data_IF_195948743731
#
_entry.id   IF_195948743731
#
_cell.length_a   1.000
_cell.length_b   1.000
_cell.length_c   1.000
_cell.angle_alpha   90.00
_cell.angle_beta   90.00
_cell.angle_gamma   90.00
#
_symmetry.space_group_name_H-M   'P 1'
#
loop_
_entity.id
_entity.type
_entity.pdbx_description
1 polymer ?
#
# COMPACT_ATOMS: atom_id res chain seq x y z
N UNK A 1 7.93 1.78 4.21
CA UNK A 1 6.50 2.46 3.53
C UNK A 1 5.41 1.76 2.88
N UNK A 2 4.40 1.99 3.02
CA UNK A 2 3.72 1.53 2.39
C UNK A 2 3.55 1.88 0.53
N UNK A 3 3.41 1.09 0.09
CA UNK A 3 3.87 1.44 -1.55
C UNK A 3 1.88 1.71 -2.17
N UNK A 4 2.40 0.81 -3.41
CA UNK A 4 1.03 0.87 -4.74
C UNK A 4 -0.69 0.92 -4.12
N UNK A 5 -0.64 -0.35 -3.98
CA UNK A 5 -2.78 -0.72 -3.74
C UNK A 5 -2.60 -0.38 -2.44
N UNK A 6 -1.82 -0.40 -1.31
CA UNK A 6 -1.72 -0.24 -0.20
C UNK A 6 -1.53 0.88 0.56
N UNK A 7 -0.93 2.02 -0.15
CA UNK A 7 -0.84 3.31 -0.40
C UNK A 7 -2.07 3.88 -0.77
N UNK A 8 -3.01 3.93 -1.92
CA UNK A 8 -4.05 3.86 -1.73
C UNK A 8 -5.28 3.57 -1.08
N UNK A 9 -5.11 2.48 -0.51
CA UNK A 9 -5.88 2.03 0.44
C UNK A 9 -6.18 2.77 1.58
N UNK A 10 -4.72 2.87 1.87
CA UNK A 10 -4.56 3.83 3.21
C UNK A 10 -5.28 5.23 3.11
N UNK A 11 -5.16 5.57 1.79
CA UNK A 11 -5.58 7.49 1.25
C UNK A 11 -7.32 7.40 1.52
N UNK A 12 -7.74 6.25 0.83
CA UNK A 12 -9.62 6.41 -0.01
C UNK A 12 -9.86 6.13 1.29
N UNK A 13 -9.82 4.63 1.57
CA UNK A 13 -10.31 3.74 2.77
C UNK A 13 -9.80 3.90 4.33
N UNK A 14 -8.60 4.59 4.76
CA UNK A 14 -8.57 4.21 5.91
C UNK A 14 -8.08 2.89 6.06
N UNK A 15 -8.01 1.71 4.88
CA UNK A 15 -7.51 0.18 5.11
C UNK A 15 -7.36 -0.12 3.95
N UNK A 16 -6.84 -1.73 3.59
CA UNK A 16 -6.86 -2.21 2.48
C UNK A 16 -7.74 -1.90 1.16
N UNK A 17 -7.60 -1.43 0.19
CA UNK A 17 -8.71 -1.22 -0.96
C UNK A 17 -9.74 -2.51 -0.99
N UNK A 18 -11.24 -2.39 -0.73
CA UNK A 18 -12.06 -3.27 -0.33
C UNK A 18 -12.02 -4.37 -0.86
N UNK A 19 -11.57 -4.47 -2.50
CA UNK A 19 -11.63 -5.38 -3.59
C UNK A 19 -10.01 -5.88 -4.18
N UNK A 20 -8.93 -5.43 -3.38
CA UNK A 20 -7.27 -5.60 -3.37
C UNK A 20 -6.94 -6.73 -2.48
N UNK A 21 -6.54 -7.86 -3.02
CA UNK A 21 -6.01 -9.07 -1.73
C UNK A 21 -4.97 -9.39 -1.63
N UNK A 22 -3.98 -8.43 -2.08
CA UNK A 22 -2.74 -8.32 -0.94
C UNK A 22 -2.11 -7.16 -0.82
N UNK A 23 -1.03 -6.71 0.05
CA UNK A 23 -0.64 -5.86 0.89
C UNK A 23 0.79 -5.43 0.14
N UNK A 24 1.64 -4.15 -0.51
CA UNK A 24 2.65 -3.60 -0.40
C UNK A 24 3.49 -2.67 0.31
N UNK A 25 4.89 -3.13 0.14
CA UNK A 25 5.43 -2.03 1.09
C UNK A 25 6.70 -2.09 0.30
N UNK A 26 7.56 -0.76 0.97
CA UNK A 26 9.07 -0.73 0.13
C UNK A 26 10.01 -0.35 1.85
N UNK A 27 10.71 -1.46 1.19
CA UNK A 27 11.95 -0.78 2.09
C UNK A 27 13.36 -0.60 1.54
N UNK A 28 14.60 0.17 2.74
CA UNK A 28 15.46 0.25 2.01
C UNK A 28 16.39 -0.71 1.21
N UNK A 29 16.68 -1.58 0.11
CA UNK A 29 17.81 -2.52 -0.13
C UNK A 29 18.96 -2.89 1.15
N UNK A 30 19.43 -1.48 1.50
CA UNK A 30 20.29 -1.39 2.25
C UNK A 30 20.09 -1.68 3.83
N UNK A 31 19.12 -2.34 4.09
CA UNK A 31 17.87 -2.78 5.07
C UNK A 31 17.41 -4.14 5.06
N UNK A 32 18.25 -4.80 4.15
CA UNK A 32 17.12 -6.14 3.57
C UNK A 32 17.75 -7.30 4.16
N UNK A 33 18.97 -7.47 4.66
CA UNK A 33 19.30 -8.30 5.64
C UNK A 33 18.84 -8.38 7.36
N UNK A 34 18.66 -7.63 7.66
CA UNK A 34 18.02 -6.94 9.16
C UNK A 34 16.47 -6.82 8.73
N UNK A 35 15.76 -7.12 7.91
CA UNK A 35 14.89 -7.23 7.74
C UNK A 35 14.08 -8.73 7.48
N UNK A 36 14.45 -9.55 6.62
CA UNK A 36 14.43 -10.48 6.38
C UNK A 36 15.06 -11.53 8.14
N UNK A 37 16.14 -10.99 8.53
CA UNK A 37 16.64 -11.74 9.69
C UNK A 37 15.53 -11.43 11.20
N UNK A 38 14.88 -9.93 10.86
CA UNK A 38 14.03 -10.14 11.88
C UNK A 38 12.23 -10.73 11.92
N UNK A 39 12.04 -11.02 10.28
CA UNK A 39 11.15 -12.04 10.51
C UNK A 39 11.49 -13.50 10.30
N UNK A 40 12.56 -13.82 10.13
CA UNK A 40 12.92 -15.13 10.38
C UNK A 40 13.17 -15.53 11.37
N UNK A 41 13.25 -14.91 12.26
CA UNK A 41 13.88 -15.42 13.87
C UNK A 41 12.61 -14.49 14.32
N UNK A 42 11.38 -14.51 14.03
CA UNK A 42 9.65 -13.78 14.69
C UNK A 42 9.27 -15.40 15.07
N UNK A 43 8.71 -15.55 16.20
CA UNK A 43 7.94 -16.30 16.85
C UNK A 43 6.53 -16.29 16.19
N UNK A 44 6.52 -15.38 15.44
CA UNK A 44 4.94 -15.17 15.24
C UNK A 44 4.76 -16.09 13.91
N UNK A 45 3.78 -16.93 13.44
CA UNK A 45 3.92 -17.72 12.78
C UNK A 45 3.25 -17.28 11.33
N UNK A 46 4.59 -16.42 10.75
CA UNK A 46 4.59 -16.09 9.15
C UNK A 46 5.85 -16.83 8.72
N UNK A 47 5.76 -16.76 7.42
CA UNK A 47 6.81 -17.40 6.77
C UNK A 47 7.29 -16.52 5.68
N UNK A 48 8.74 -16.41 5.06
CA UNK A 48 8.88 -15.43 4.10
C UNK A 48 9.54 -16.36 3.24
N UNK A 49 9.28 -15.82 1.69
CA UNK A 49 10.42 -16.48 0.67
C UNK A 49 10.06 -15.46 -0.27
N UNK A 50 11.32 -15.90 -0.89
CA UNK A 50 12.29 -15.08 -2.23
C UNK A 50 11.08 -15.17 -3.69
N UNK A 51 10.89 -14.26 -4.12
CA UNK A 51 10.11 -14.76 -5.32
C UNK A 51 10.42 -13.43 -6.45
N UNK A 52 11.15 -13.73 -7.44
CA UNK A 52 12.07 -12.96 -8.17
C UNK A 52 13.10 -11.52 -7.29
N UNK A 53 12.22 -10.39 -7.51
CA UNK A 53 13.43 -9.24 -6.70
C UNK A 53 12.47 -8.63 -5.47
N UNK A 54 11.14 -9.36 -5.11
CA UNK A 54 10.81 -9.18 -3.84
C UNK A 54 10.64 -10.30 -2.96
N UNK A 55 10.51 -10.12 -2.08
CA UNK A 55 9.58 -11.25 -0.51
C UNK A 55 8.26 -10.94 -0.61
N UNK A 56 8.07 -12.27 -0.13
CA UNK A 56 6.82 -12.67 0.49
C UNK A 56 6.52 -12.73 1.72
N UNK A 57 5.72 -12.16 2.52
CA UNK A 57 5.63 -13.02 4.34
C UNK A 57 4.11 -13.14 4.09
N UNK A 58 4.15 -14.55 4.82
CA UNK A 58 2.20 -15.24 4.81
C UNK A 58 2.46 -15.98 5.54
N UNK A 59 1.21 -16.27 6.31
CA UNK A 59 1.10 -16.87 7.81
C UNK A 59 1.04 -18.31 7.19
N UNK A 60 1.49 -19.17 8.21
CA UNK A 60 2.11 -20.06 8.08
C UNK A 60 0.57 -21.59 8.10
N UNK A 61 -0.18 -20.88 8.41
CA UNK A 61 -1.33 -21.69 8.30
C UNK A 61 -2.90 -20.88 8.01
N UNK A 62 -2.52 -21.29 6.52
CA UNK A 62 -3.63 -20.74 5.69
C UNK A 62 -3.19 -21.20 4.46
N UNK A 63 -4.56 -21.32 3.51
CA UNK A 63 -4.31 -21.94 2.44
C UNK A 63 -3.15 -21.23 1.47
N UNK A 64 -2.18 -22.28 0.68
CA UNK A 64 -1.91 -22.14 -0.65
C UNK A 64 -2.12 -21.04 -1.82
N UNK A 65 -1.58 -20.05 -2.09
CA UNK A 65 -1.91 -19.26 -2.86
C UNK A 65 -1.80 -19.69 -4.14
N UNK A 66 -3.15 -20.30 -5.20
CA UNK A 66 -2.58 -21.19 -5.70
C UNK A 66 -2.00 -22.22 -6.11
N UNK A 67 -1.70 -22.46 -7.09
CA UNK A 67 -0.36 -23.03 -7.61
C UNK A 67 1.14 -22.35 -7.19
N UNK A 68 1.34 -21.81 -6.10
CA UNK A 68 2.38 -20.84 -5.22
C UNK A 68 3.25 -21.81 -4.30
N UNK A 69 4.76 -21.55 -3.96
CA UNK A 69 5.03 -22.03 -2.61
C UNK A 69 4.82 -21.17 -1.52
N UNK A 70 3.99 -20.15 -1.56
CA UNK A 70 3.50 -19.68 -0.66
C UNK A 70 1.81 -19.64 -0.11
N UNK A 71 1.52 -19.32 0.82
CA UNK A 71 0.24 -19.01 1.02
C UNK A 71 -0.88 -17.77 1.02
N UNK A 72 -2.12 -17.45 0.61
CA UNK A 72 -2.73 -16.51 1.03
C UNK A 72 -3.37 -16.12 2.38
N UNK A 73 -3.56 -15.08 2.46
CA UNK A 73 -3.02 -13.64 2.34
C UNK A 73 -1.61 -13.58 2.50
N UNK A 74 -1.18 -12.57 1.70
CA UNK A 74 0.40 -12.38 1.98
C UNK A 74 0.68 -10.88 2.14
N UNK A 75 1.73 -10.52 1.92
CA UNK A 75 2.78 -9.31 2.17
C UNK A 75 3.68 -9.15 0.87
N UNK A 76 3.57 -8.39 0.31
CA UNK A 76 4.69 -7.97 -1.14
C UNK A 76 5.32 -7.00 -0.06
N UNK A 77 7.14 -7.39 -0.14
CA UNK A 77 8.07 -6.46 0.43
C UNK A 77 8.94 -6.24 -0.65
N UNK A 78 8.89 -4.73 -1.39
CA UNK A 78 9.70 -4.54 -2.49
C UNK A 78 10.66 -3.88 -1.67
N UNK A 79 11.80 -3.87 -2.50
CA UNK A 79 12.87 -2.54 -1.97
C UNK A 79 13.14 -1.34 -3.02
N UNK A 80 13.66 -0.52 -2.28
CA UNK A 80 14.30 0.81 -3.05
C UNK A 80 15.73 0.64 -2.99
N UNK A 81 16.20 1.49 -3.94
CA UNK A 81 18.09 2.06 -3.31
C UNK A 81 17.77 3.59 -4.03
N UNK A 82 18.82 4.25 -3.35
CA UNK A 82 19.60 5.74 -3.62
C UNK A 82 19.69 5.29 -5.17
N UNK A 83 19.60 6.25 -5.96
CA UNK A 83 19.98 6.95 -7.42
C UNK A 83 20.96 7.79 -7.04
N UNK A 84 20.75 8.75 -6.07
CA UNK A 84 21.76 9.95 -5.91
C UNK A 84 20.81 10.50 -4.38
N UNK A 85 21.88 11.56 -4.09
CA UNK A 85 21.50 12.31 -2.44
C UNK A 85 19.91 12.55 -2.94
N UNK A 86 19.39 12.90 -4.10
CA UNK A 86 17.97 13.84 -3.87
C UNK A 86 17.35 12.62 -4.56
N UNK A 87 17.39 11.24 -5.56
CA UNK A 87 16.39 10.35 -5.83
C UNK A 87 16.25 8.80 -5.33
N UNK A 88 15.61 8.72 -5.12
CA UNK A 88 15.19 6.83 -5.11
C UNK A 88 14.41 5.77 -6.27
N UNK A 89 14.79 4.71 -6.25
CA UNK A 89 14.36 3.80 -7.48
C UNK A 89 13.72 2.91 -6.56
N UNK A 90 12.96 2.12 -7.50
CA UNK A 90 12.66 0.75 -7.06
C UNK A 90 13.96 -0.20 -7.45
N UNK A 91 13.81 -1.31 -6.82
CA UNK A 91 15.40 -2.21 -6.89
C UNK A 91 14.77 -3.27 -8.36
N UNK A 92 14.14 -2.63 -8.91
CA UNK A 92 13.40 -4.14 -10.06
C UNK A 92 14.04 -3.42 -11.14
N UNK A 93 14.28 -4.27 -11.82
CA UNK A 93 14.48 -4.07 -13.89
C UNK A 93 13.56 -3.00 -14.52
N UNK A 94 12.09 -3.89 -14.33
CA UNK A 94 11.17 -3.85 -14.51
C UNK A 94 11.04 -2.24 -14.13
N UNK A 95 10.62 -1.63 -13.17
CA UNK A 95 10.41 -0.45 -12.68
C UNK A 95 11.26 0.57 -12.73
N UNK A 96 12.77 -0.32 -12.93
CA UNK A 96 13.96 1.39 -13.13
C UNK A 96 13.17 2.83 -13.23
N UNK A 97 12.41 2.85 -14.76
CA UNK A 97 12.05 4.46 -15.17
C UNK A 97 11.45 4.95 -13.85
N UNK A 98 10.64 4.70 -12.83
CA UNK A 98 10.16 5.40 -11.90
C UNK A 98 11.18 5.50 -11.04
N UNK A 99 11.53 7.01 -11.05
CA UNK A 99 12.82 7.47 -10.34
C UNK A 99 11.72 8.90 -9.36
N UNK A 100 12.05 8.63 -7.87
CA UNK A 100 11.35 9.89 -7.39
C UNK A 100 12.02 10.30 -6.45
N UNK A 101 11.57 11.48 -6.72
CA UNK A 101 12.25 12.80 -5.64
C UNK A 101 11.80 12.21 -4.22
N UNK A 102 13.08 12.71 -3.23
CA UNK A 102 13.42 12.12 -1.37
C UNK A 102 12.37 13.16 -1.03
N UNK A 103 12.51 14.59 -1.45
CA UNK A 103 11.85 15.49 -0.86
C UNK A 103 10.00 15.05 -1.30
N UNK A 104 9.51 14.34 -1.70
CA UNK A 104 8.55 13.65 -2.21
C UNK A 104 8.13 12.85 -1.16
N UNK A 105 8.64 11.91 -0.88
CA UNK A 105 8.99 11.03 -0.17
C UNK A 105 8.83 11.03 1.60
N UNK A 106 10.12 11.84 1.45
CA UNK A 106 10.61 11.87 3.24
C UNK A 106 10.57 13.02 3.22
N UNK A 107 10.36 13.89 5.01
CA UNK A 107 10.31 12.70 5.82
C UNK A 107 8.92 11.51 5.70
N UNK A 108 9.05 10.48 6.28
CA UNK A 108 7.75 9.75 6.40
C UNK A 108 6.79 10.34 7.46
N UNK A 109 5.33 9.90 7.06
CA UNK A 109 4.16 10.18 7.75
C UNK A 109 3.77 9.14 7.85
N UNK A 110 3.35 8.58 8.95
CA UNK A 110 2.42 7.90 9.52
C UNK A 110 0.94 7.84 8.99
N UNK A 111 0.22 7.06 8.51
CA UNK A 111 -0.90 6.93 8.45
C UNK A 111 -1.47 5.31 8.45
N UNK A 112 -3.21 5.77 8.56
CA UNK A 112 -3.97 4.47 9.38
C UNK A 112 -4.26 3.73 7.83
N UNK A 113 -3.83 2.20 8.64
CA UNK A 113 -4.19 1.26 7.54
C UNK A 113 -4.90 -0.01 8.73
N UNK A 114 -6.20 0.08 8.38
CA UNK A 114 -7.44 -0.78 9.63
C UNK A 114 -6.93 0.02 11.07
N UNK A 115 -6.40 -0.55 11.59
CA UNK A 115 -6.06 -0.08 12.99
C UNK A 115 -4.60 0.52 13.35
N UNK A 116 -3.53 0.40 12.32
CA UNK A 116 -2.72 -0.29 12.54
C UNK A 116 -1.82 1.80 12.12
N UNK A 117 -1.43 2.22 12.71
CA UNK A 117 -0.50 3.95 11.93
C UNK A 117 0.90 3.10 11.53
N UNK A 118 0.62 3.14 9.77
CA UNK A 118 2.37 2.74 9.20
C UNK A 118 2.83 4.02 8.14
N UNK A 119 4.10 3.76 8.68
CA UNK A 119 4.45 4.83 7.45
C UNK A 119 4.65 4.63 6.24
N UNK A 120 4.45 6.06 5.73
CA UNK A 120 3.91 6.48 4.43
C UNK A 120 4.78 7.44 4.08
N UNK A 121 4.92 7.45 2.54
CA UNK A 121 5.26 8.86 1.92
C UNK A 121 4.84 9.90 2.51
N UNK A 122 5.40 11.23 2.41
CA UNK A 122 4.59 12.46 3.02
C UNK A 122 3.98 13.18 1.57
N UNK A 123 4.44 13.07 0.33
CA UNK A 123 3.34 12.86 -0.82
C UNK A 123 2.94 11.87 -1.92
N UNK A 124 1.65 11.25 -1.17
CA UNK A 124 0.87 10.34 -1.56
C UNK A 124 0.51 10.31 -3.26
N UNK A 125 -0.02 11.31 -3.73
CA UNK A 125 0.14 11.70 -5.01
C UNK A 125 1.27 11.33 -6.40
N UNK A 126 1.80 12.16 -5.91
CA UNK A 126 3.32 12.11 -6.93
C UNK A 126 3.83 10.76 -6.24
N UNK A 127 3.57 9.63 -5.57
CA UNK A 127 4.57 8.80 -5.70
C UNK A 127 4.01 7.21 -6.49
N UNK A 128 2.51 7.58 -6.85
CA UNK A 128 2.32 6.57 -7.48
C UNK A 128 1.08 6.70 -8.64
N UNK A 129 1.19 7.61 -9.03
CA UNK A 129 0.19 8.05 -10.31
C UNK A 129 -1.01 7.58 -10.17
N UNK A 130 -1.71 7.20 -9.45
CA UNK A 130 -2.89 7.21 -9.06
C UNK A 130 -4.10 7.99 -9.94
N UNK A 131 -5.37 7.48 -10.40
CA UNK A 131 -6.52 8.13 -10.46
C UNK A 131 -7.23 8.20 -9.39
N UNK A 132 -7.27 8.83 -8.76
CA UNK A 132 -8.26 9.09 -7.72
C UNK A 132 -9.48 9.10 -7.98
N UNK A 133 -10.02 9.90 -9.04
CA UNK A 133 -11.11 9.77 -9.64
C UNK A 133 -12.16 8.49 -10.03
N UNK A 134 -11.14 7.16 -10.06
CA UNK A 134 -11.62 6.23 -10.56
C UNK A 134 -11.46 5.24 -9.64
N UNK A 135 -12.34 3.95 -9.59
CA UNK A 135 -12.05 2.28 -9.24
C UNK A 135 -11.98 1.73 -9.85
N UNK A 136 -11.25 0.66 -9.87
CA UNK A 136 -11.06 -0.32 -10.57
C UNK A 136 -9.96 -1.47 -10.17
N UNK A 137 -10.54 -3.08 -10.35
CA UNK A 137 -9.68 -3.82 -9.97
C UNK A 137 -8.38 -4.50 -10.89
N UNK A 138 -7.74 -5.07 -10.05
CA UNK A 138 -6.90 -5.63 -10.83
C UNK A 138 -7.36 -6.85 -11.25
N UNK A 139 -6.02 -7.08 -13.29
CA UNK A 139 -6.79 -8.43 -13.54
C UNK A 139 -6.09 -9.80 -13.36
N UNK A 140 -6.06 -9.45 -11.78
CA UNK A 140 -4.83 -10.58 -11.10
C UNK A 140 -5.69 -11.29 -10.11
N UNK A 141 -6.20 -12.18 -9.71
CA UNK A 141 -5.96 -13.08 -8.56
C UNK A 141 -4.71 -13.13 -7.83
N UNK A 142 -4.62 -12.65 -6.59
CA UNK A 142 -4.04 -13.44 -5.75
C UNK A 142 -3.94 -14.99 -5.20
N UNK A 143 -5.19 -14.76 -4.85
CA UNK A 143 -5.54 -15.98 -3.79
C UNK A 143 -5.20 -17.23 -5.15
N UNK A 144 -6.00 -17.25 -5.96
CA UNK A 144 -5.93 -18.15 -6.80
C UNK A 144 -4.68 -18.26 -7.77
N UNK A 145 -3.82 -17.26 -7.98
CA UNK A 145 -2.41 -17.03 -8.67
C UNK A 145 -3.13 -17.11 -10.39
N UNK A 146 -4.34 -16.71 -10.65
CA UNK A 146 -4.79 -17.05 -11.90
C UNK A 146 -4.92 -15.27 -12.45
N UNK A 147 -5.05 -15.45 -13.88
CA UNK A 147 -5.97 -13.55 -14.19
C UNK A 147 -7.13 -13.73 -14.54
N UNK A 148 -7.82 -12.84 -14.21
CA UNK A 148 -9.53 -12.75 -13.97
C UNK A 148 -9.69 -11.71 -14.94
N UNK A 149 -10.92 -11.73 -15.49
CA UNK A 149 -10.93 -10.08 -16.09
C UNK A 149 -11.08 -9.11 -15.09
N UNK A 150 -10.67 -8.04 -15.56
CA UNK A 150 -10.03 -7.16 -15.12
C UNK A 150 -11.57 -6.06 -15.29
N UNK A 151 -11.80 -5.40 -13.96
CA UNK A 151 -12.95 -4.54 -13.74
C UNK A 151 -13.02 -3.46 -14.97
N UNK A 152 -13.87 -2.65 -15.93
CA UNK A 152 -14.14 -1.25 -16.28
C UNK A 152 -13.85 -0.41 -14.96
N UNK A 153 -13.00 0.62 -15.11
CA UNK A 153 -13.02 1.44 -14.21
C UNK A 153 -14.09 2.17 -14.05
N UNK A 154 -14.72 2.48 -12.76
CA UNK A 154 -16.01 3.41 -12.68
C UNK A 154 -16.30 4.26 -11.66
N UNK A 155 -16.67 5.38 -11.71
CA UNK A 155 -16.55 6.81 -10.55
C UNK A 155 -16.63 5.67 -9.69
N UNK A 156 -15.62 6.10 -8.70
CA UNK A 156 -15.52 6.04 -7.40
C UNK A 156 -16.90 6.62 -6.02
N UNK A 157 -17.26 7.16 -6.41
CA UNK A 157 -18.74 8.21 -5.85
C UNK A 157 -19.32 6.76 -6.05
N UNK A 158 -19.86 6.10 -7.48
CA UNK A 158 -20.56 4.78 -7.42
C UNK A 158 -20.85 4.10 -6.28
N UNK A 159 -19.57 3.83 -5.69
CA UNK A 159 -19.70 2.87 -4.65
C UNK A 159 -19.77 3.66 -3.07
N UNK A 160 -19.63 4.49 -2.83
CA UNK A 160 -19.76 5.01 -1.28
C UNK A 160 -21.04 4.62 -0.85
N UNK A 161 -22.08 4.09 -1.65
CA UNK A 161 -23.08 3.24 -0.31
C UNK A 161 -22.57 2.48 -0.28
N UNK A 162 -21.38 1.55 -0.89
CA UNK A 162 -21.51 0.24 -0.31
C UNK A 162 -20.14 -0.07 0.60
N UNK A 163 -18.99 0.78 0.53
CA UNK A 163 -17.49 0.62 0.91
C UNK A 163 -17.41 2.17 1.81
N UNK A 164 -16.76 2.22 2.51
CA UNK A 164 -16.10 3.20 3.43
C UNK A 164 -15.16 4.11 2.57
N UNK A 165 -15.10 5.18 2.37
CA UNK A 165 -14.30 6.34 1.48
C UNK A 165 -13.96 7.18 2.59
N UNK A 166 -13.10 7.60 2.52
CA UNK A 166 -12.60 9.44 3.22
C UNK A 166 -12.43 10.06 2.63
N UNK A 167 -13.72 11.53 3.27
CA UNK A 167 -13.68 12.57 3.13
C UNK A 167 -12.84 13.21 3.63
N UNK A 168 -12.16 14.41 2.91
CA UNK A 168 -10.68 15.12 3.31
C UNK A 168 -10.97 16.47 3.26
N UNK A 169 -11.05 17.42 4.51
CA UNK A 169 -11.23 18.81 4.42
C UNK A 169 -10.00 19.39 5.28
N UNK A 170 -9.34 19.90 4.24
CA UNK A 170 -7.84 20.42 4.91
C UNK A 170 -8.05 22.13 5.46
N UNK A 171 -8.30 22.14 6.52
CA UNK A 171 -8.65 24.45 6.72
C UNK A 171 -7.50 25.24 7.04
N UNK A 172 -6.45 24.34 6.85
CA UNK A 172 -5.36 25.08 7.18
C UNK A 172 -3.78 24.25 6.25
N UNK A 173 -2.83 24.51 5.66
CA UNK A 173 -1.68 24.33 5.40
C UNK A 173 -0.71 22.93 5.81
N UNK A 174 -1.15 23.08 7.04
CA UNK A 174 -0.73 22.24 8.12
C UNK A 174 -1.57 20.62 8.82
N UNK A 175 -2.78 21.21 8.79
CA UNK A 175 -3.69 19.69 9.15
C UNK A 175 -5.07 19.82 8.31
N UNK A 176 -5.03 18.16 8.37
CA UNK A 176 -6.17 18.19 7.41
C UNK A 176 -6.93 16.88 8.43
N UNK A 177 -8.51 17.26 8.22
CA UNK A 177 -9.83 16.61 8.94
C UNK A 177 -9.87 15.22 7.87
N UNK A 178 -9.44 13.84 8.26
CA UNK A 178 -10.24 13.15 7.49
C UNK A 178 -11.24 11.96 8.06
N UNK A 179 -12.32 12.02 7.14
CA UNK A 179 -13.96 11.46 8.14
C UNK A 179 -13.42 10.05 7.52
N UNK A 180 -14.24 8.92 8.16
CA UNK A 180 -13.99 7.52 6.63
C UNK A 180 -15.87 7.36 6.75
N UNK A 181 -16.40 7.69 6.01
CA UNK A 181 -17.99 7.65 5.47
C UNK A 181 -18.02 6.58 4.71
N UNK A 182 -19.53 5.72 5.10
CA UNK A 182 -19.87 4.52 4.48
C UNK A 182 -21.42 5.52 4.08
N UNK A 183 -21.93 5.80 2.97
CA UNK A 183 -23.16 6.61 2.56
C UNK A 183 -23.32 7.84 3.44
N UNK A 184 -23.94 8.02 4.12
CA UNK A 184 -24.24 9.44 5.15
C UNK A 184 -23.85 8.98 6.43
N UNK A 185 -23.28 7.90 6.98
CA UNK A 185 -22.88 7.76 8.60
C UNK A 185 -20.92 7.63 7.95
N UNK A 186 -21.18 8.93 9.18
CA UNK A 186 -19.37 8.56 9.73
C UNK A 186 -18.64 7.41 10.94
N UNK A 187 -18.00 6.59 10.14
CA UNK A 187 -17.26 5.71 10.65
C UNK A 187 -16.48 6.12 12.22
N UNK A 188 -15.68 6.73 11.44
CA UNK A 188 -14.61 7.57 12.56
C UNK A 188 -14.44 9.19 11.49
N UNK A 189 -13.46 9.72 12.81
CA UNK A 189 -12.48 10.51 11.73
C UNK A 189 -11.41 11.24 12.74
N UNK A 190 -10.43 10.98 11.75
CA UNK A 190 -8.97 11.37 12.50
C UNK A 190 -8.42 12.95 12.36
N UNK A 191 -7.43 13.36 12.82
CA UNK A 191 -6.68 14.99 12.27
C UNK A 191 -5.13 14.25 11.87
N UNK A 192 -4.90 14.61 10.78
CA UNK A 192 -3.74 14.24 10.19
C UNK A 192 -2.94 15.54 9.93
N UNK A 193 -1.67 15.33 9.83
CA UNK A 193 -0.51 16.79 9.39
C UNK A 193 -0.61 16.54 8.03
N UNK A 194 -1.05 17.70 7.40
CA UNK A 194 -0.66 18.19 5.72
C UNK A 194 0.65 17.75 5.38
N UNK A 195 0.85 16.80 5.23
CA UNK A 195 1.83 16.34 4.62
C UNK A 195 1.72 16.44 3.13
N UNK A 196 1.99 17.85 2.64
CA UNK A 196 2.06 18.46 1.16
C UNK A 196 1.22 17.40 0.05
N UNK A 197 0.09 17.48 -0.42
CA UNK A 197 -0.29 16.92 -1.34
C UNK A 197 -0.05 17.00 -2.89
#
# INVERSE_FOLDING_TARGET
MMSDGTLLGSYRHHDIVPWDDDADFLVPVKQQSRFISVIVNSSIGVKIVKFNLKYKIYLENTTRAGNRSWNWPFIDIWFYRDVNNTHIQYDTPQWRRLIHAKKDIFPLITRLLGQLWVPAPRNLIKHNSFTLKYCSSGNYSHRNSVYQKGSKPIRCSALYKYYPFVNRTCNNPYTCTEQLNLGNRTIHTIEIENGSL
#
